data_IF_817114560015
#
_entry.id   IF_817114560015
#
_cell.length_a   1.000
_cell.length_b   1.000
_cell.length_c   1.000
_cell.angle_alpha   90.00
_cell.angle_beta   90.00
_cell.angle_gamma   90.00
#
_symmetry.space_group_name_H-M   'P 1'
#
loop_
_entity.id
_entity.type
_entity.pdbx_description
1 polymer ?
#
# COMPACT_ATOMS: atom_id res chain seq x y z
N UNK A 1 16.04 -15.45 6.92
CA UNK A 1 16.13 -14.50 5.66
C UNK A 1 14.94 -15.20 4.61
N UNK A 2 14.28 -14.27 3.82
CA UNK A 2 13.24 -14.83 2.85
C UNK A 2 14.26 -14.89 1.92
N UNK A 3 14.59 -16.20 1.10
CA UNK A 3 15.70 -16.47 -0.12
C UNK A 3 14.46 -16.19 -1.65
N UNK A 4 13.37 -16.73 -1.44
CA UNK A 4 11.90 -16.74 -2.49
C UNK A 4 11.73 -15.67 -2.89
N UNK A 5 10.50 -15.94 -4.19
CA UNK A 5 10.26 -14.29 -4.57
C UNK A 5 8.81 -14.58 -4.34
N UNK A 6 8.34 -13.45 -4.13
CA UNK A 6 6.92 -12.88 -3.55
C UNK A 6 6.78 -11.87 -2.71
N UNK A 7 5.75 -11.42 -2.11
CA UNK A 7 5.60 -10.20 -1.55
C UNK A 7 5.67 -10.45 0.04
N UNK A 8 6.64 -9.27 0.98
CA UNK A 8 6.63 -9.07 1.96
C UNK A 8 5.79 -7.73 2.83
N UNK A 9 4.96 -8.06 3.52
CA UNK A 9 4.31 -7.54 4.14
C UNK A 9 4.57 -6.40 4.83
N UNK A 10 5.22 -5.78 5.19
CA UNK A 10 5.87 -4.55 6.33
C UNK A 10 5.39 -3.84 6.98
N UNK A 11 4.10 -3.61 6.68
CA UNK A 11 2.79 -3.04 7.35
C UNK A 11 1.48 -3.34 7.04
N UNK A 12 0.75 -3.03 7.44
CA UNK A 12 -0.26 -4.10 6.97
C UNK A 12 -1.98 -3.39 7.94
N UNK A 13 -1.66 -2.16 8.77
CA UNK A 13 -2.99 -1.52 9.09
C UNK A 13 -3.18 -0.19 8.59
N UNK A 14 -4.52 0.49 8.64
CA UNK A 14 -4.92 1.53 8.06
C UNK A 14 -4.06 3.26 9.06
N UNK A 15 -4.06 4.29 8.18
CA UNK A 15 -3.38 5.42 8.72
C UNK A 15 -3.31 6.03 10.07
N UNK A 16 -4.05 4.91 11.05
CA UNK A 16 -3.70 5.19 12.10
C UNK A 16 -2.61 4.48 13.07
N UNK A 17 -2.30 3.14 11.89
CA UNK A 17 -1.86 2.09 13.10
C UNK A 17 -2.55 1.44 14.10
N UNK A 18 -2.13 0.13 14.37
CA UNK A 18 -2.72 0.03 15.80
C UNK A 18 -1.20 -0.82 16.55
N UNK A 19 -1.49 -0.60 17.83
CA UNK A 19 -2.17 0.07 18.66
C UNK A 19 -2.36 1.74 18.40
N UNK A 20 -3.52 2.04 18.12
CA UNK A 20 -3.85 3.74 18.79
C UNK A 20 -3.51 4.15 20.10
N UNK A 21 -2.62 5.20 20.26
CA UNK A 21 -1.69 5.68 21.04
C UNK A 21 -3.22 6.41 22.16
N UNK A 22 -4.26 6.60 21.16
CA UNK A 22 -5.60 7.55 22.28
C UNK A 22 -6.24 6.04 22.87
N UNK A 23 -6.11 4.93 22.13
CA UNK A 23 -6.56 3.46 23.07
C UNK A 23 -5.94 3.42 23.85
N UNK A 24 -4.32 3.19 23.71
CA UNK A 24 -3.90 2.78 25.07
C UNK A 24 -3.49 3.68 26.13
N UNK A 25 -3.69 4.94 26.09
CA UNK A 25 -3.85 6.02 27.61
C UNK A 25 -5.41 5.91 28.12
N UNK A 26 -6.04 5.48 27.23
CA UNK A 26 -7.80 5.01 27.74
C UNK A 26 -7.59 3.94 29.00
N UNK A 27 -7.18 2.48 28.16
CA UNK A 27 -6.58 1.46 28.63
C UNK A 27 -6.01 1.62 30.01
N UNK A 28 -4.71 2.31 29.74
CA UNK A 28 -4.64 2.41 31.29
C UNK A 28 -5.16 2.97 32.71
N UNK A 29 -5.83 3.71 31.68
CA UNK A 29 -6.56 3.69 33.20
C UNK A 29 -7.54 3.48 33.65
N UNK A 30 -7.85 2.26 33.36
CA UNK A 30 -9.25 1.15 33.12
C UNK A 30 -8.35 -0.14 33.89
N UNK A 31 -7.18 -0.36 33.40
CA UNK A 31 -6.40 -1.78 34.02
C UNK A 31 -6.27 -2.04 35.72
N UNK A 32 -6.93 -3.03 35.59
CA UNK A 32 -6.41 -3.05 37.58
C UNK A 32 -5.33 -2.89 38.06
N UNK A 33 -5.04 -2.53 38.82
CA UNK A 33 -3.04 -2.35 39.23
C UNK A 33 -2.47 -3.54 39.19
N UNK A 34 -2.98 -4.90 39.33
CA UNK A 34 -2.20 -5.54 39.21
C UNK A 34 -1.42 -5.87 37.40
N UNK A 35 -2.11 -5.61 37.18
CA UNK A 35 -1.76 -5.16 35.35
C UNK A 35 -1.27 -4.07 34.59
N UNK A 36 -1.06 -3.15 35.56
CA UNK A 36 -0.18 -1.58 35.28
C UNK A 36 1.24 -1.95 34.84
N UNK A 37 2.06 -3.16 35.34
CA UNK A 37 3.39 -3.03 35.31
C UNK A 37 3.86 -4.44 34.60
N UNK A 38 2.55 -5.15 34.24
CA UNK A 38 3.21 -5.74 33.06
C UNK A 38 2.14 -6.25 32.58
N UNK A 39 2.21 -6.49 30.62
CA UNK A 39 1.16 -7.20 29.75
C UNK A 39 0.75 -8.53 30.21
N UNK A 40 -0.27 -8.99 30.91
CA UNK A 40 -0.64 -10.02 30.71
C UNK A 40 -0.57 -11.16 29.46
N UNK A 41 0.24 -12.03 29.29
CA UNK A 41 -0.03 -12.71 27.96
C UNK A 41 -0.57 -14.08 28.59
N UNK A 42 -2.28 -13.71 28.20
CA UNK A 42 -3.00 -15.05 28.69
C UNK A 42 -3.38 -16.07 27.28
N UNK A 43 -3.35 -16.75 27.44
CA UNK A 43 -3.69 -17.97 26.18
C UNK A 43 -5.60 -17.77 26.28
N UNK A 44 -6.01 -18.08 25.55
CA UNK A 44 -7.52 -18.81 25.58
C UNK A 44 -7.63 -19.95 26.53
N UNK A 45 -8.42 -20.41 27.21
CA UNK A 45 -8.61 -21.47 27.40
C UNK A 45 -9.75 -22.46 26.51
N UNK A 46 -9.32 -23.39 26.46
CA UNK A 46 -9.93 -24.74 25.69
C UNK A 46 -11.60 -24.64 25.49
N UNK A 47 -11.71 -24.44 26.69
CA UNK A 47 -13.56 -24.26 26.26
C UNK A 47 -14.01 -22.69 26.10
N UNK A 48 -13.13 -21.70 26.32
CA UNK A 48 -13.22 -20.30 25.89
C UNK A 48 -13.15 -20.95 23.95
N UNK A 49 -11.91 -21.57 23.69
CA UNK A 49 -12.00 -21.59 22.38
C UNK A 49 -12.83 -22.64 21.50
N UNK A 50 -13.61 -23.79 21.76
CA UNK A 50 -14.52 -24.29 21.41
C UNK A 50 -15.71 -23.14 21.16
N UNK A 51 -16.04 -22.60 22.44
CA UNK A 51 -17.05 -21.57 22.25
C UNK A 51 -17.24 -20.35 21.08
N UNK A 52 -15.91 -19.70 20.75
CA UNK A 52 -15.47 -19.13 19.94
C UNK A 52 -15.60 -20.09 18.18
N UNK A 53 -15.02 -21.28 18.51
CA UNK A 53 -15.25 -22.20 16.90
C UNK A 53 -16.78 -21.61 17.03
N UNK A 54 -17.42 -22.52 18.05
CA UNK A 54 -18.89 -22.56 17.57
C UNK A 54 -19.19 -20.98 17.01
N UNK A 55 -19.08 -19.97 17.61
CA UNK A 55 -19.86 -18.81 17.25
C UNK A 55 -19.40 -18.84 15.73
N UNK A 56 -18.52 -18.66 15.16
CA UNK A 56 -17.66 -18.66 14.14
C UNK A 56 -18.59 -19.47 13.27
N UNK A 57 -18.30 -20.83 13.80
CA UNK A 57 -19.37 -21.49 12.53
C UNK A 57 -20.97 -21.19 12.27
N UNK A 58 -21.42 -20.61 13.50
CA UNK A 58 -22.94 -19.78 13.02
C UNK A 58 -22.74 -19.12 12.48
N UNK A 59 -21.75 -17.68 12.48
CA UNK A 59 -21.67 -16.86 11.73
C UNK A 59 -21.29 -17.41 10.23
N UNK A 60 -21.05 -17.85 9.93
CA UNK A 60 -20.23 -18.48 8.21
C UNK A 60 -21.68 -19.14 7.66
N UNK A 61 -22.29 -19.79 8.42
CA UNK A 61 -23.40 -20.64 8.30
C UNK A 61 -24.71 -19.69 7.84
N UNK A 62 -24.70 -17.92 8.10
CA UNK A 62 -25.15 -17.24 7.90
C UNK A 62 -24.56 -16.33 7.02
N UNK A 63 -24.15 -17.02 5.92
CA UNK A 63 -23.21 -15.51 4.88
C UNK A 63 -22.00 -14.51 5.56
N UNK A 64 -22.06 -13.89 4.66
CA UNK A 64 -21.21 -12.38 5.21
C UNK A 64 -22.04 -11.09 5.84
N UNK A 65 -23.50 -11.86 6.33
CA UNK A 65 -24.42 -10.59 6.91
C UNK A 65 -23.96 -10.05 8.00
N UNK A 66 -23.47 -10.89 8.95
CA UNK A 66 -23.21 -11.31 10.33
C UNK A 66 -21.99 -11.05 10.43
N UNK A 67 -20.96 -11.00 9.85
CA UNK A 67 -19.39 -9.76 9.97
C UNK A 67 -19.24 -9.60 11.20
N UNK A 68 -20.13 -8.37 11.13
CA UNK A 68 -19.84 -7.38 12.10
C UNK A 68 -19.85 -7.90 13.54
N UNK A 69 -20.73 -9.31 13.81
CA UNK A 69 -20.56 -9.81 15.26
C UNK A 69 -19.19 -10.33 15.33
N UNK A 70 -18.39 -10.07 14.94
CA UNK A 70 -16.60 -10.71 15.06
C UNK A 70 -16.39 -9.49 15.97
N UNK A 71 -16.49 -8.63 16.45
CA UNK A 71 -16.34 -7.23 17.23
C UNK A 71 -15.79 -7.64 18.81
N UNK A 72 -14.86 -8.14 18.95
CA UNK A 72 -14.33 -9.09 19.85
C UNK A 72 -14.79 -9.67 21.05
N UNK A 73 -15.30 -10.74 20.40
CA UNK A 73 -15.63 -11.90 21.51
C UNK A 73 -14.86 -12.47 22.12
N UNK A 74 -13.67 -12.91 21.05
CA UNK A 74 -12.40 -13.35 21.41
C UNK A 74 -11.69 -12.86 22.55
N UNK A 75 -10.90 -11.64 22.57
CA UNK A 75 -10.17 -10.84 23.34
C UNK A 75 -10.87 -10.86 24.35
N UNK A 76 -12.08 -10.61 25.07
CA UNK A 76 -12.76 -10.51 25.95
C UNK A 76 -13.10 -12.20 26.83
N UNK A 77 -12.72 -13.07 26.28
CA UNK A 77 -12.39 -14.19 26.43
C UNK A 77 -11.00 -14.53 27.13
N UNK A 78 -10.37 -14.14 26.31
CA UNK A 78 -8.57 -13.58 26.23
C UNK A 78 -8.20 -13.25 27.55
N UNK A 79 -8.91 -11.93 28.21
CA UNK A 79 -8.96 -10.94 28.85
C UNK A 79 -10.27 -10.88 29.95
N UNK A 80 -10.21 -11.89 30.90
CA UNK A 80 -11.38 -11.67 31.02
C UNK A 80 -11.52 -10.88 33.11
N UNK A 81 -10.29 -10.62 32.98
CA UNK A 81 -9.80 -9.52 34.25
C UNK A 81 -9.64 -8.03 33.62
N UNK A 82 -9.97 -7.68 32.64
CA UNK A 82 -9.92 -6.45 31.83
C UNK A 82 -10.82 -6.33 30.96
N UNK A 83 -12.02 -6.25 31.93
CA UNK A 83 -13.54 -6.29 31.43
C UNK A 83 -14.29 -4.90 30.40
N UNK A 84 -13.57 -3.97 31.38
CA UNK A 84 -13.24 -2.07 30.94
C UNK A 84 -12.49 -1.76 30.11
N UNK A 85 -11.95 -2.64 29.23
CA UNK A 85 -10.52 -1.83 28.06
C UNK A 85 -11.59 -1.35 27.24
N UNK A 86 -11.40 -0.09 26.77
CA UNK A 86 -11.35 0.91 25.48
C UNK A 86 -11.62 0.42 23.93
N UNK A 87 -10.24 -0.53 24.06
CA UNK A 87 -10.01 -1.52 22.64
C UNK A 87 -9.69 -2.55 23.10
N UNK A 88 -9.77 -3.81 23.12
CA UNK A 88 -9.13 -4.81 23.04
C UNK A 88 -7.76 -5.58 22.44
N UNK A 89 -7.76 -4.94 21.08
CA UNK A 89 -7.25 -5.10 19.66
C UNK A 89 -5.82 -4.24 19.85
N UNK A 90 -5.68 -3.26 20.70
CA UNK A 90 -5.15 -2.10 20.98
C UNK A 90 -4.72 -2.66 22.07
N UNK A 91 -5.02 -3.16 23.06
CA UNK A 91 -4.71 -3.88 24.10
C UNK A 91 -3.24 -5.06 24.03
N UNK A 92 -3.97 -5.76 23.13
CA UNK A 92 -3.47 -6.81 22.60
C UNK A 92 -2.45 -6.69 22.02
N UNK A 93 -2.05 -5.72 20.74
CA UNK A 93 -1.28 -5.18 20.03
C UNK A 93 -0.21 -4.68 20.92
N UNK A 94 0.42 -4.76 22.25
CA UNK A 94 1.07 -4.51 23.01
C UNK A 94 2.12 -5.82 23.33
N UNK A 95 1.35 -6.64 23.33
CA UNK A 95 2.35 -8.15 23.86
C UNK A 95 3.30 -8.26 22.42
N UNK A 96 4.44 -8.89 22.64
CA UNK A 96 5.78 -9.13 22.23
C UNK A 96 5.63 -9.77 20.58
N UNK A 97 4.59 -10.63 20.45
CA UNK A 97 3.97 -11.08 19.14
C UNK A 97 2.83 -10.95 18.25
N UNK A 98 2.17 -10.30 18.79
CA UNK A 98 0.72 -10.10 18.30
C UNK A 98 0.77 -9.25 17.12
N UNK A 99 0.08 -10.41 16.25
CA UNK A 99 -0.76 -10.26 14.66
C UNK A 99 -1.79 -8.71 14.69
N UNK A 100 -2.26 -8.25 15.72
CA UNK A 100 -2.82 -6.94 15.90
C UNK A 100 -1.89 -5.86 16.22
N UNK A 101 -0.51 -5.96 16.47
CA UNK A 101 -0.10 -4.70 16.23
C UNK A 101 0.53 -4.48 14.81
N UNK A 102 0.05 -3.65 14.38
CA UNK A 102 0.19 -3.51 12.75
C UNK A 102 0.50 -1.65 12.60
N UNK A 103 1.63 -1.65 11.46
CA UNK A 103 2.18 -0.68 10.87
C UNK A 103 1.38 0.33 9.77
N UNK A 104 1.44 1.30 9.07
CA UNK A 104 1.12 1.83 7.65
C UNK A 104 0.95 0.50 6.75
N UNK A 105 0.08 0.29 5.80
CA UNK A 105 0.42 -0.34 4.76
C UNK A 105 1.61 0.34 3.98
N UNK A 106 2.56 -0.86 3.82
CA UNK A 106 3.71 -0.70 2.70
C UNK A 106 3.88 -2.40 2.67
N UNK A 107 4.38 -2.98 1.79
CA UNK A 107 4.81 -3.95 0.77
C UNK A 107 6.46 -3.82 0.40
N UNK A 108 6.98 -4.93 0.66
CA UNK A 108 8.38 -5.14 -0.12
C UNK A 108 7.96 -6.53 -1.39
N UNK A 109 7.87 -6.00 -2.50
CA UNK A 109 8.38 -7.10 -3.64
C UNK A 109 9.61 -7.61 -3.75
N UNK A 110 9.65 -9.04 -3.44
CA UNK A 110 11.35 -9.47 -3.66
C UNK A 110 10.76 -10.32 -4.70
N UNK A 111 12.04 -10.19 -6.17
CA UNK A 111 12.30 -11.26 -6.81
C UNK A 111 13.65 -11.27 -7.57
N UNK A 112 14.17 -12.12 -7.09
CA UNK A 112 15.90 -12.56 -7.01
C UNK A 112 16.29 -11.64 -6.17
N UNK A 113 17.34 -11.03 -7.09
CA UNK A 113 17.85 -10.13 -6.09
C UNK A 113 17.40 -8.20 -6.18
N UNK A 114 16.06 -8.62 -6.91
CA UNK A 114 15.47 -7.24 -7.01
C UNK A 114 14.34 -7.01 -6.18
N UNK A 115 14.59 -5.70 -5.43
CA UNK A 115 13.05 -5.33 -5.02
C UNK A 115 12.38 -4.19 -5.68
N UNK A 116 10.96 -4.21 -5.05
CA UNK A 116 10.19 -3.00 -5.18
C UNK A 116 9.29 -2.76 -3.89
N UNK A 117 9.28 -1.64 -3.44
CA UNK A 117 8.68 -1.14 -2.25
C UNK A 117 7.47 -0.59 -2.86
N UNK A 118 6.44 -0.57 -2.39
CA UNK A 118 5.10 -0.13 -2.33
C UNK A 118 4.54 0.39 -0.84
N UNK A 119 4.35 1.90 -0.73
CA UNK A 119 4.75 2.58 0.16
C UNK A 119 5.51 2.94 1.01
N UNK A 120 5.68 4.19 1.30
CA UNK A 120 7.09 4.69 2.41
C UNK A 120 6.24 5.72 3.24
N UNK A 121 5.26 5.27 4.16
CA UNK A 121 4.56 5.72 5.29
C UNK A 121 5.23 6.02 6.50
N UNK A 122 4.85 6.98 7.08
CA UNK A 122 5.46 7.41 8.76
C UNK A 122 6.14 6.15 9.28
N UNK A 123 5.16 5.21 9.22
CA UNK A 123 6.20 4.24 10.27
C UNK A 123 6.91 3.30 9.18
N UNK A 124 7.56 3.14 8.39
CA UNK A 124 8.50 2.59 7.28
C UNK A 124 9.97 2.28 7.74
N UNK A 125 10.44 3.19 8.40
CA UNK A 125 11.62 2.57 9.60
C UNK A 125 11.21 1.83 10.27
N UNK A 126 10.53 1.99 10.86
CA UNK A 126 9.76 0.93 11.69
C UNK A 126 9.91 -0.59 11.54
N UNK A 127 8.83 -0.33 10.61
CA UNK A 127 8.84 -1.60 9.64
C UNK A 127 9.82 -2.40 9.09
N UNK A 128 10.66 -1.47 8.36
CA UNK A 128 11.90 -2.27 7.79
C UNK A 128 12.71 -2.61 9.00
N UNK A 129 12.86 -2.39 10.29
CA UNK A 129 13.74 -3.05 11.57
C UNK A 129 12.76 -3.89 12.21
N UNK A 130 11.94 -4.34 11.91
CA UNK A 130 10.95 -4.83 12.84
C UNK A 130 11.32 -6.52 11.88
N UNK A 131 11.54 -6.03 10.52
CA UNK A 131 11.58 -7.29 9.60
C UNK A 131 13.08 -7.64 9.40
N UNK A 132 14.21 -7.26 10.04
CA UNK A 132 15.60 -7.58 9.87
C UNK A 132 15.70 -8.97 9.77
N UNK A 133 15.25 -9.96 10.51
CA UNK A 133 15.26 -11.38 10.38
C UNK A 133 14.74 -11.54 9.00
N UNK A 134 13.76 -11.08 8.46
CA UNK A 134 12.93 -11.42 6.86
C UNK A 134 14.01 -10.99 5.55
N UNK A 135 14.32 -9.77 5.95
CA UNK A 135 15.05 -8.39 4.82
C UNK A 135 16.59 -9.02 4.79
N UNK A 136 17.13 -9.00 3.72
CA UNK A 136 18.70 -9.11 3.69
C UNK A 136 19.47 -7.74 3.28
N UNK A 137 19.52 -6.81 4.46
CA UNK A 137 19.90 -5.41 4.30
C UNK A 137 21.45 -5.61 3.45
N UNK A 138 22.19 -6.64 3.35
CA UNK A 138 23.67 -6.72 2.48
C UNK A 138 22.98 -6.86 1.13
N UNK A 139 21.97 -7.33 0.58
CA UNK A 139 22.30 -7.33 -0.72
C UNK A 139 20.73 -7.06 -1.25
N UNK A 140 20.33 -6.34 -0.06
CA UNK A 140 18.72 -5.24 -0.44
C UNK A 140 19.25 -4.11 -2.54
N UNK A 141 18.72 -4.95 -3.08
CA UNK A 141 18.87 -3.42 -4.36
C UNK A 141 17.59 -3.76 -4.70
N UNK A 142 16.77 -1.99 -4.12
CA UNK A 142 15.69 -1.57 -4.18
C UNK A 142 15.63 -0.63 -5.69
N UNK A 143 15.03 -1.36 -6.38
CA UNK A 143 14.94 -0.87 -7.64
C UNK A 143 13.99 0.29 -8.27
N UNK A 144 12.67 -0.04 -7.10
CA UNK A 144 11.62 1.41 -7.73
C UNK A 144 10.64 1.05 -6.41
N UNK A 145 9.97 2.15 -5.96
CA UNK A 145 9.22 2.91 -4.96
C UNK A 145 8.13 2.97 -5.31
N UNK A 146 6.65 2.53 -5.51
CA UNK A 146 5.57 3.00 -6.29
C UNK A 146 4.58 3.42 -5.04
N UNK A 147 4.31 4.78 -5.25
CA UNK A 147 3.50 4.98 -4.19
C UNK A 147 1.93 5.59 -4.39
N UNK A 148 1.26 4.81 -3.72
CA UNK A 148 -0.08 4.86 -4.05
C UNK A 148 -1.08 5.67 -3.66
N UNK A 149 -0.50 6.17 -3.13
CA UNK A 149 -1.45 7.76 -3.04
C UNK A 149 -0.60 8.49 -1.50
N UNK A 150 -0.94 10.13 -1.63
CA UNK A 150 0.03 11.46 -0.77
C UNK A 150 -0.41 10.83 0.41
N UNK A 151 -1.24 10.28 0.92
CA UNK A 151 -1.43 10.64 2.77
C UNK A 151 0.34 9.71 3.44
N UNK A 152 0.07 11.17 4.70
CA UNK A 152 0.89 10.10 5.28
C UNK A 152 1.34 8.99 5.74
N UNK A 153 0.31 8.22 5.87
CA UNK A 153 0.73 6.98 6.04
C UNK A 153 0.91 6.06 4.77
N UNK A 154 1.56 6.62 3.49
CA UNK A 154 1.46 6.05 2.38
C UNK A 154 3.16 7.09 1.83
N UNK A 155 3.39 7.95 2.64
CA UNK A 155 4.70 8.94 1.85
C UNK A 155 5.31 9.41 2.73
N UNK A 156 5.12 9.69 3.81
CA UNK A 156 5.79 10.47 4.49
C UNK A 156 7.35 9.80 5.06
N UNK A 157 7.81 8.69 5.05
CA UNK A 157 8.87 7.91 5.39
C UNK A 157 10.06 8.25 3.90
N UNK A 158 9.46 8.79 3.12
CA UNK A 158 10.45 8.99 1.70
C UNK A 158 11.87 9.25 2.40
N UNK A 159 11.75 9.77 2.58
CA UNK A 159 13.51 10.80 3.33
C UNK A 159 14.40 9.34 3.82
N UNK A 160 13.67 8.32 4.81
CA UNK A 160 14.22 7.34 5.26
C UNK A 160 15.06 6.09 4.24
N UNK A 161 14.41 6.32 2.72
CA UNK A 161 15.27 6.48 1.68
C UNK A 161 16.54 6.22 1.28
N UNK A 162 17.16 7.65 2.15
CA UNK A 162 18.61 7.64 2.01
C UNK A 162 19.56 6.74 2.78
N UNK A 163 19.15 5.88 3.36
CA UNK A 163 19.46 5.00 4.62
C UNK A 163 20.14 3.94 3.67
N UNK A 164 18.89 3.69 2.43
CA UNK A 164 18.77 2.40 1.84
C UNK A 164 19.40 2.73 0.35
N UNK A 165 20.28 3.95 0.53
CA UNK A 165 21.48 3.92 -0.84
C UNK A 165 22.61 3.95 -0.08
N UNK A 166 23.64 3.61 -1.25
CA UNK A 166 25.31 3.64 -1.12
C UNK A 166 25.36 4.87 -1.53
N UNK A 167 26.32 5.82 -0.94
CA UNK A 167 27.05 7.23 -1.02
C UNK A 167 28.62 7.15 -1.03
N UNK A 168 28.94 8.11 -2.22
CA UNK A 168 30.23 8.29 -2.14
C UNK A 168 30.67 9.53 -1.39
N UNK A 169 32.10 9.50 -0.59
CA UNK A 169 32.49 11.07 -0.08
C UNK A 169 33.18 11.75 -1.44
N UNK A 170 32.43 12.53 -1.70
CA UNK A 170 33.64 13.28 -3.13
C UNK A 170 34.01 14.87 -2.65
N UNK A 171 35.39 15.19 -2.26
CA UNK A 171 36.19 15.83 -1.98
C UNK A 171 36.34 17.38 -3.16
N UNK A 172 35.96 18.35 -2.54
CA UNK A 172 35.93 19.26 -3.31
C UNK A 172 36.55 20.68 -2.84
N UNK A 173 37.67 20.94 -3.18
CA UNK A 173 38.73 21.94 -2.09
C UNK A 173 38.45 21.70 -0.88
N UNK A 174 38.40 22.31 0.55
CA UNK A 174 38.19 22.43 1.80
C UNK A 174 36.73 21.54 1.85
N UNK A 175 36.14 21.30 1.23
CA UNK A 175 34.21 20.67 1.47
C UNK A 175 34.77 19.88 0.93
N UNK A 176 33.75 18.93 1.67
CA UNK A 176 33.04 17.55 1.08
C UNK A 176 31.62 17.71 0.77
N UNK A 177 30.93 16.54 0.12
CA UNK A 177 29.78 16.32 0.10
C UNK A 177 29.96 14.97 -0.33
N UNK A 178 28.17 14.21 -0.37
CA UNK A 178 28.21 13.23 -0.44
C UNK A 178 27.35 13.31 -1.68
N UNK A 179 27.42 12.14 -2.64
CA UNK A 179 27.20 11.62 -4.02
C UNK A 179 26.28 10.42 -3.77
N UNK A 180 24.79 10.05 -4.32
CA UNK A 180 24.28 8.50 -4.32
C UNK A 180 25.07 8.07 -5.67
N UNK A 181 25.11 6.26 -5.08
CA UNK A 181 26.02 5.81 -6.74
C UNK A 181 24.57 5.59 -7.71
N UNK A 182 23.35 5.27 -6.87
CA UNK A 182 22.40 4.79 -7.42
C UNK A 182 21.29 5.18 -6.66
N UNK A 183 20.00 6.67 -7.76
CA UNK A 183 19.18 7.10 -7.45
C UNK A 183 17.95 5.68 -7.66
N UNK A 184 16.92 6.15 -6.98
CA UNK A 184 16.01 5.29 -6.55
C UNK A 184 14.80 5.79 -7.03
N UNK A 185 14.14 5.10 -8.21
CA UNK A 185 13.12 5.28 -9.06
C UNK A 185 11.51 4.95 -8.18
N UNK A 186 10.79 6.65 -8.22
CA UNK A 186 9.91 6.52 -7.73
C UNK A 186 8.86 6.71 -8.30
N UNK A 187 7.76 5.68 -8.47
CA UNK A 187 6.51 6.06 -9.38
C UNK A 187 5.28 6.52 -8.23
N UNK A 188 4.75 7.55 -9.02
CA UNK A 188 3.32 8.26 -8.70
C UNK A 188 2.67 9.10 -9.41
N UNK A 189 0.98 9.27 -9.01
CA UNK A 189 0.63 9.85 -10.09
C UNK A 189 0.87 11.74 -9.53
N UNK A 190 0.33 12.62 -10.84
CA UNK A 190 0.29 14.02 -10.17
C UNK A 190 0.17 14.74 -9.10
N UNK A 191 -1.24 14.24 -8.63
CA UNK A 191 -1.65 14.69 -7.48
C UNK A 191 -0.46 14.22 -6.27
N UNK A 192 0.00 13.30 -6.25
CA UNK A 192 0.72 13.00 -5.46
C UNK A 192 2.18 13.49 -5.31
N UNK A 193 2.35 13.70 -6.29
CA UNK A 193 3.88 14.53 -6.58
C UNK A 193 3.38 15.98 -6.31
N UNK A 194 2.33 16.57 -6.53
CA UNK A 194 2.16 18.20 -5.91
C UNK A 194 2.15 18.19 -4.73
N UNK A 195 1.67 17.48 -3.54
CA UNK A 195 1.37 17.09 -2.10
C UNK A 195 3.55 16.98 -1.59
N UNK A 196 3.35 15.65 -2.42
CA UNK A 196 5.50 15.59 -2.32
C UNK A 196 5.97 16.88 -2.23
N UNK A 197 6.19 17.15 -3.40
CA UNK A 197 7.12 18.96 -3.38
C UNK A 197 6.89 19.94 -2.67
N UNK A 198 5.54 20.40 -2.04
CA UNK A 198 5.17 20.97 -0.90
C UNK A 198 5.42 20.44 0.13
N UNK A 199 5.67 19.61 0.71
CA UNK A 199 5.88 18.82 1.79
C UNK A 199 7.73 18.66 1.79
N UNK A 200 8.23 18.30 1.04
CA UNK A 200 9.80 17.76 0.45
C UNK A 200 10.28 18.25 -0.47
N UNK A 201 10.22 19.37 -0.57
CA UNK A 201 10.40 20.27 -1.48
C UNK A 201 11.99 20.29 -1.66
N UNK A 202 13.07 19.79 -1.12
CA UNK A 202 14.04 19.48 -1.14
C UNK A 202 14.43 18.08 -1.75
N UNK A 203 13.64 17.25 -1.75
CA UNK A 203 13.69 16.20 -2.47
C UNK A 203 13.31 16.09 -3.91
N UNK A 204 12.45 17.00 -4.14
CA UNK A 204 11.86 17.46 -5.09
C UNK A 204 12.27 18.64 -6.65
N UNK A 205 13.07 19.52 -5.75
CA UNK A 205 13.40 20.64 -6.38
C UNK A 205 15.16 20.15 -7.41
N UNK A 206 14.81 20.51 -8.89
CA UNK A 206 16.18 20.06 -8.91
C UNK A 206 17.42 20.60 -8.79
N UNK A 207 18.31 20.07 -8.34
CA UNK A 207 19.75 20.20 -7.75
C UNK A 207 20.82 20.56 -8.53
N UNK A 208 21.08 22.31 -8.85
CA UNK A 208 21.96 22.71 -9.38
C UNK A 208 23.33 21.99 -9.35
N UNK A 209 24.06 21.68 -8.20
CA UNK A 209 24.75 20.67 -7.56
C UNK A 209 24.68 19.65 -6.58
N UNK A 210 24.49 18.52 -7.11
CA UNK A 210 24.20 17.31 -6.02
C UNK A 210 25.25 17.27 -5.43
N UNK A 211 25.37 18.81 -4.30
CA UNK A 211 26.62 18.62 -3.02
C UNK A 211 25.71 18.68 -2.10
N UNK A 212 25.53 17.53 -1.27
CA UNK A 212 25.19 17.74 0.08
C UNK A 212 26.01 17.89 1.40
N UNK A 213 26.22 18.31 2.46
CA UNK A 213 27.30 17.98 3.53
C UNK A 213 26.88 16.46 4.27
N UNK A 214 25.41 16.68 3.95
CA UNK A 214 24.92 15.20 4.66
C UNK A 214 24.07 14.39 3.52
N UNK A 215 24.24 13.24 3.73
CA UNK A 215 23.43 12.41 3.37
C UNK A 215 21.61 12.42 3.15
N UNK A 216 20.89 13.18 1.63
CA UNK A 216 19.84 13.02 1.17
C UNK A 216 19.52 12.10 0.14
N UNK A 217 18.41 11.60 -0.09
CA UNK A 217 17.47 10.55 -0.70
C UNK A 217 18.00 11.08 -2.13
N UNK A 218 18.54 10.21 -2.98
CA UNK A 218 18.29 10.60 -4.15
C UNK A 218 17.14 10.08 -4.94
N UNK A 219 16.44 10.41 -5.94
CA UNK A 219 15.09 10.30 -6.42
C UNK A 219 15.08 10.75 -7.35
N UNK A 220 14.53 9.59 -8.62
CA UNK A 220 13.91 9.95 -9.88
C UNK A 220 12.28 9.58 -9.29
N UNK A 221 11.81 11.07 -9.77
CA UNK A 221 10.32 11.04 -9.95
C UNK A 221 9.45 10.95 -11.30
N UNK A 222 9.04 9.54 -11.58
CA UNK A 222 8.16 8.89 -12.59
C UNK A 222 6.72 9.15 -12.04
N UNK A 223 6.62 10.22 -13.16
CA UNK A 223 4.80 10.66 -12.56
C UNK A 223 4.01 10.26 -14.05
N UNK A 224 3.04 9.17 -13.49
CA UNK A 224 1.87 8.55 -14.53
C UNK A 224 1.34 9.48 -15.09
N UNK A 225 1.56 10.08 -16.65
CA UNK A 225 0.77 10.83 -16.97
C UNK A 225 -0.30 10.16 -17.82
N UNK A 226 -1.26 10.22 -17.50
CA UNK A 226 -2.33 9.70 -17.79
C UNK A 226 -3.93 10.29 -16.87
N UNK A 227 -4.71 10.78 -17.81
CA UNK A 227 -6.12 11.44 -17.52
C UNK A 227 -6.15 10.67 -16.24
N UNK A 228 -6.61 9.33 -16.05
CA UNK A 228 -7.17 8.32 -15.06
C UNK A 228 -6.56 8.08 -14.25
N UNK A 229 -4.98 9.08 -13.66
CA UNK A 229 -4.46 8.80 -12.60
C UNK A 229 -4.75 10.42 -11.82
N UNK A 230 -5.21 11.20 -12.85
CA UNK A 230 -4.53 12.79 -12.56
C UNK A 230 -6.29 13.39 -12.26
N UNK A 231 -7.11 12.84 -12.26
CA UNK A 231 -8.48 13.51 -12.57
C UNK A 231 -8.74 13.41 -10.77
N UNK A 232 -9.55 14.59 -10.50
CA UNK A 232 -10.15 14.83 -9.63
C UNK A 232 -11.63 14.42 -9.75
N UNK A 233 -12.08 13.06 -9.13
CA UNK A 233 -13.20 13.02 -9.93
C UNK A 233 -14.40 13.97 -8.87
N UNK A 234 -15.05 14.73 -10.25
CA UNK A 234 -16.14 15.83 -9.60
C UNK A 234 -17.26 15.21 -9.75
N UNK A 235 -18.75 15.95 -8.77
CA UNK A 235 -19.89 15.10 -8.71
C UNK A 235 -20.79 14.78 -10.40
N UNK A 236 -21.05 13.76 -10.29
CA UNK A 236 -22.04 13.03 -11.02
C UNK A 236 -21.64 12.55 -12.58
N UNK A 237 -20.78 12.78 -13.20
CA UNK A 237 -20.35 11.82 -14.19
C UNK A 237 -20.20 10.54 -14.24
N UNK A 238 -21.14 9.56 -15.20
CA UNK A 238 -21.35 8.47 -15.01
C UNK A 238 -19.75 8.53 -16.19
N UNK A 239 -18.99 6.98 -15.74
CA UNK A 239 -17.98 6.75 -16.66
C UNK A 239 -18.05 6.40 -17.56
N UNK A 240 -19.51 6.05 -18.27
CA UNK A 240 -19.83 5.92 -20.15
C UNK A 240 -20.20 7.39 -20.75
N UNK A 241 -19.91 8.60 -19.98
CA UNK A 241 -19.58 9.66 -20.51
C UNK A 241 -17.96 9.92 -21.06
N UNK A 242 -17.54 9.05 -20.33
CA UNK A 242 -15.83 9.27 -20.36
C UNK A 242 -15.47 8.75 -21.79
N UNK A 243 -16.13 8.00 -22.35
CA UNK A 243 -15.81 6.98 -23.51
C UNK A 243 -15.93 7.46 -24.74
N UNK A 244 -16.43 9.06 -24.40
CA UNK A 244 -17.45 9.85 -25.88
C UNK A 244 -16.30 10.42 -25.60
N UNK A 245 -15.47 11.69 -24.60
CA UNK A 245 -14.64 12.78 -24.17
C UNK A 245 -13.86 11.98 -24.68
N UNK A 246 -12.70 10.94 -24.64
CA UNK A 246 -11.57 10.42 -25.01
C UNK A 246 -11.48 9.84 -26.48
N UNK A 247 -12.45 9.98 -27.08
CA UNK A 247 -12.58 9.42 -28.14
C UNK A 247 -12.60 11.41 -29.01
N UNK A 248 -13.55 11.80 -28.56
CA UNK A 248 -13.01 12.96 -29.30
C UNK A 248 -12.05 13.52 -29.18
N UNK A 249 -11.49 13.54 -28.29
CA UNK A 249 -9.85 14.31 -27.80
C UNK A 249 -8.74 13.68 -28.43
N UNK A 250 -8.70 12.72 -28.99
CA UNK A 250 -8.17 12.05 -29.68
C UNK A 250 -8.30 12.39 -31.37
N UNK A 251 -9.12 12.92 -31.56
CA UNK A 251 -9.79 13.47 -33.44
C UNK A 251 -9.63 15.45 -33.35
N UNK A 252 -9.38 15.60 -32.12
CA UNK A 252 -8.62 17.47 -32.33
C UNK A 252 -7.40 17.45 -32.38
N UNK A 253 -6.58 16.31 -32.43
CA UNK A 253 -5.35 16.47 -32.42
C UNK A 253 -4.40 16.52 -33.73
N UNK A 254 -5.35 16.45 -34.87
CA UNK A 254 -5.25 16.02 -36.33
C UNK A 254 -5.56 17.12 -37.26
N UNK A 255 -6.00 18.63 -37.18
CA UNK A 255 -6.44 19.60 -37.96
C UNK A 255 -6.60 21.20 -37.42
N UNK A 256 -4.94 21.17 -37.42
CA UNK A 256 -4.52 22.26 -37.98
C UNK A 256 -3.10 22.08 -38.94
N UNK A 257 -3.41 22.54 -40.12
CA UNK A 257 -2.66 22.51 -41.37
C UNK A 257 -1.54 24.21 -41.13
N UNK A 258 -0.25 24.67 -40.95
CA UNK A 258 0.44 25.60 -41.72
C UNK A 258 -0.38 27.40 -41.32
N UNK A 259 0.60 27.47 -40.51
CA UNK A 259 1.34 28.79 -40.99
C UNK A 259 1.86 29.70 -40.08
N UNK A 260 3.21 30.11 -40.25
CA UNK A 260 4.13 31.04 -39.54
C UNK A 260 4.43 30.82 -38.27
N UNK A 261 6.25 31.17 -38.33
CA UNK A 261 6.90 31.47 -37.57
C UNK A 261 6.74 33.06 -36.49
N UNK A 262 7.01 32.48 -35.34
CA UNK A 262 7.81 33.60 -34.60
C UNK A 262 8.50 32.37 -33.42
N UNK A 263 9.94 32.69 -33.44
CA UNK A 263 10.81 32.43 -32.82
C UNK A 263 10.85 33.52 -32.07
N UNK A 264 10.40 33.18 -30.68
CA UNK A 264 10.84 34.31 -29.41
C UNK A 264 12.48 34.31 -28.92
N UNK A 265 13.43 34.41 -29.56
CA UNK A 265 14.68 34.72 -28.65
C UNK A 265 14.08 35.65 -27.40
N UNK A 266 14.80 35.03 -26.23
CA UNK A 266 15.11 36.02 -24.94
C UNK A 266 16.00 35.38 -24.64
N UNK A 267 17.15 36.00 -24.94
CA UNK A 267 18.97 36.31 -24.75
C UNK A 267 19.44 34.84 -23.92
N UNK A 268 20.25 34.40 -24.22
CA UNK A 268 21.71 34.36 -23.92
C UNK A 268 21.72 33.91 -22.65
N UNK A 269 21.99 32.84 -22.09
CA UNK A 269 22.46 32.07 -21.10
C UNK A 269 23.22 30.66 -21.39
N UNK A 270 24.61 30.84 -21.94
CA UNK A 270 25.66 29.58 -21.79
C UNK A 270 25.95 29.19 -20.86
N UNK A 271 25.09 28.11 -20.17
CA UNK A 271 25.03 27.17 -19.57
C UNK A 271 24.57 25.82 -19.53
N UNK A 272 24.66 24.80 -20.07
CA UNK A 272 23.59 24.20 -20.37
C UNK A 272 24.39 22.60 -19.45
N UNK A 273 23.48 22.63 -18.76
CA UNK A 273 23.40 20.85 -17.75
C UNK A 273 22.52 21.35 -16.86
N UNK A 274 20.92 21.31 -17.92
CA UNK A 274 19.90 20.94 -16.84
C UNK A 274 19.83 19.59 -16.00
N UNK A 275 19.77 18.81 -15.27
CA UNK A 275 19.97 17.60 -14.70
C UNK A 275 18.16 17.32 -14.22
N UNK A 276 17.51 17.28 -14.91
CA UNK A 276 15.89 16.91 -14.30
C UNK A 276 15.41 15.38 -13.38
N UNK A 277 15.58 15.13 -12.62
CA UNK A 277 15.00 13.95 -11.67
C UNK A 277 13.82 14.17 -11.97
N UNK A 278 12.43 14.48 -12.84
CA UNK A 278 11.19 14.35 -12.78
C UNK A 278 11.31 13.72 -14.83
N UNK A 279 10.26 12.83 -14.64
CA UNK A 279 10.10 11.47 -15.72
C UNK A 279 8.61 11.41 -15.87
N UNK A 280 8.53 11.44 -17.37
CA UNK A 280 6.87 11.29 -17.35
C UNK A 280 6.92 9.57 -17.89
N UNK A 281 5.72 8.93 -16.96
CA UNK A 281 5.71 7.71 -17.35
C UNK A 281 4.61 7.06 -19.03
N UNK A 282 4.56 7.30 -19.87
CA UNK A 282 3.44 7.38 -20.82
C UNK A 282 3.71 5.65 -21.53
N UNK A 283 4.52 4.72 -21.20
CA UNK A 283 4.18 3.71 -21.76
C UNK A 283 3.27 2.97 -21.29
N UNK A 284 2.34 2.38 -22.76
CA UNK A 284 1.00 1.44 -22.53
C UNK A 284 1.11 0.51 -23.18
N UNK A 285 0.45 -0.27 -22.36
CA UNK A 285 0.37 -1.88 -22.52
C UNK A 285 -0.73 -1.80 -23.64
N UNK A 286 -1.42 -3.16 -23.97
CA UNK A 286 -2.27 -3.10 -25.56
C UNK A 286 -3.74 -2.76 -24.91
N UNK A 287 -3.96 -3.00 -23.14
CA UNK A 287 -5.53 -2.09 -23.65
C UNK A 287 -5.02 -0.38 -22.70
N UNK A 288 -4.18 -0.04 -23.10
CA UNK A 288 -3.86 1.28 -22.94
C UNK A 288 -3.48 2.28 -21.13
N UNK A 289 -3.20 1.26 -21.13
CA UNK A 289 -2.98 1.10 -18.68
C UNK A 289 -1.42 1.45 -18.92
N UNK A 290 -0.89 2.56 -18.35
CA UNK A 290 0.69 2.84 -17.75
C UNK A 290 1.01 1.58 -17.33
N UNK A 291 2.38 0.77 -17.87
CA UNK A 291 3.44 0.24 -16.79
C UNK A 291 5.11 0.50 -17.15
N UNK A 292 5.49 0.28 -16.39
CA UNK A 292 6.71 0.05 -15.96
C UNK A 292 7.62 -1.71 -16.06
N UNK A 293 8.69 -1.81 -15.64
CA UNK A 293 9.11 -3.21 -15.65
C UNK A 293 10.10 -3.06 -14.52
N UNK A 294 10.40 -4.11 -13.75
CA UNK A 294 11.88 -4.52 -12.69
C UNK A 294 11.88 -5.81 -13.18
N UNK A 295 13.57 -5.95 -12.97
CA UNK A 295 14.58 -7.06 -12.53
C UNK A 295 13.92 -7.55 -14.69
N UNK A 296 15.07 -6.43 -15.59
CA UNK A 296 14.67 -6.55 -17.09
C UNK A 296 13.32 -6.40 -17.49
N UNK A 297 12.38 -7.55 -17.17
CA UNK A 297 11.44 -7.81 -18.20
C UNK A 297 9.46 -8.21 -17.13
N UNK A 298 9.63 -7.81 -15.77
CA UNK A 298 8.69 -8.41 -15.14
C UNK A 298 7.76 -7.32 -14.99
N UNK A 299 6.65 -6.84 -15.32
CA UNK A 299 5.92 -5.97 -16.00
C UNK A 299 5.39 -6.00 -14.51
N UNK A 300 5.49 -4.41 -14.07
CA UNK A 300 4.32 -4.03 -12.89
C UNK A 300 2.91 -2.44 -13.92
N UNK A 301 1.79 -3.09 -13.79
CA UNK A 301 0.85 -2.03 -14.22
C UNK A 301 0.17 -1.41 -13.44
N UNK A 302 -0.21 0.37 -13.48
CA UNK A 302 -1.19 0.70 -12.88
C UNK A 302 -1.93 0.68 -12.86
N UNK A 303 -3.26 0.83 -11.85
CA UNK A 303 -4.52 1.00 -12.07
C UNK A 303 -5.34 1.48 -11.32
N UNK A 304 -6.05 2.79 -11.71
CA UNK A 304 -6.42 3.95 -11.02
C UNK A 304 -7.73 3.40 -10.14
N UNK A 305 -8.24 3.68 -8.99
CA UNK A 305 -9.08 3.58 -8.49
C UNK A 305 -9.82 4.52 -7.36
N UNK A 306 -10.93 4.70 -6.51
CA UNK A 306 -11.06 5.81 -5.72
C UNK A 306 -10.80 5.67 -4.28
N UNK A 307 -10.39 7.09 -3.45
CA UNK A 307 -9.98 6.76 -2.24
C UNK A 307 -10.83 7.97 -1.59
N UNK A 308 -12.49 7.53 -1.74
CA UNK A 308 -13.47 8.92 -1.67
C UNK A 308 -14.10 8.95 -3.00
N UNK A 309 -14.59 10.24 -2.75
CA UNK A 309 -15.29 10.87 -4.16
C UNK A 309 -14.45 11.20 -5.13
N UNK A 310 -13.59 12.23 -4.73
CA UNK A 310 -12.94 13.11 -5.40
C UNK A 310 -11.15 12.77 -5.14
N UNK A 311 -10.69 11.57 -5.44
CA UNK A 311 -9.94 10.70 -4.76
C UNK A 311 -9.33 9.82 -5.00
N UNK A 312 -8.18 9.81 -6.20
CA UNK A 312 -8.05 8.37 -7.52
C UNK A 312 -6.03 7.89 -6.68
N UNK A 313 -6.44 6.92 -5.90
CA UNK A 313 -5.41 6.13 -5.62
C UNK A 313 -4.51 4.98 -6.78
N UNK A 314 -3.95 4.71 -6.65
CA UNK A 314 -2.82 3.58 -7.34
C UNK A 314 -2.37 2.80 -7.02
N UNK A 315 -2.92 1.67 -7.81
CA UNK A 315 -2.93 0.45 -7.35
C UNK A 315 -2.37 -0.13 -8.52
N UNK A 316 -1.48 -1.77 -8.53
CA UNK A 316 -0.57 -2.56 -9.19
C UNK A 316 -0.93 -3.93 -9.40
N UNK A 317 -0.50 -4.27 -10.73
CA UNK A 317 -0.63 -5.58 -11.50
C UNK A 317 0.66 -6.00 -11.59
N UNK A 318 1.35 -6.72 -10.50
CA UNK A 318 2.80 -7.14 -11.37
C UNK A 318 2.64 -8.72 -11.44
N UNK A 319 3.71 -8.88 -12.30
CA UNK A 319 4.11 -9.73 -13.05
C UNK A 319 3.65 -10.27 -14.31
N UNK A 320 4.06 -11.48 -14.83
CA UNK A 320 3.52 -11.76 -16.17
C UNK A 320 3.04 -13.07 -16.17
N UNK A 321 3.64 -13.88 -15.38
CA UNK A 321 3.32 -15.66 -15.29
C UNK A 321 2.20 -15.70 -14.23
N UNK A 322 2.65 -15.57 -13.08
CA UNK A 322 1.76 -15.37 -11.67
C UNK A 322 1.54 -14.29 -11.43
N UNK A 323 0.02 -13.34 -11.07
CA UNK A 323 -0.44 -12.28 -10.71
C UNK A 323 -0.46 -11.69 -9.69
N UNK A 324 0.26 -10.95 -9.42
CA UNK A 324 -0.45 -10.15 -7.73
C UNK A 324 -1.08 -8.91 -8.63
N UNK A 325 -2.52 -8.98 -7.35
CA UNK A 325 -3.13 -7.27 -7.69
C UNK A 325 -3.06 -6.84 -6.65
N UNK A 326 -2.76 -5.65 -6.24
CA UNK A 326 -2.65 -5.01 -4.94
C UNK A 326 -3.57 -3.77 -5.12
N UNK A 327 -4.49 -3.53 -3.83
CA UNK A 327 -5.23 -2.41 -4.28
C UNK A 327 -5.33 -1.98 -2.75
N UNK A 328 -4.50 -1.45 -2.25
CA UNK A 328 -4.96 -0.37 -1.06
C UNK A 328 -5.88 0.72 -1.15
N UNK A 329 -6.18 0.82 0.31
CA UNK A 329 -6.93 2.28 0.40
C UNK A 329 -8.38 2.83 -0.76
N UNK A 330 -9.23 1.99 -0.81
CA UNK A 330 -10.38 1.71 -1.90
C UNK A 330 -11.25 2.09 -1.52
N UNK A 331 -12.44 2.47 -1.69
CA UNK A 331 -13.65 2.52 -2.07
C UNK A 331 -14.74 1.81 -2.93
N UNK A 332 -13.92 2.22 -3.86
CA UNK A 332 -14.55 1.95 -5.42
C UNK A 332 -13.62 1.77 -6.80
N UNK A 333 -13.74 0.96 -7.03
CA UNK A 333 -13.36 0.24 -8.18
C UNK A 333 -14.24 0.30 -9.52
N UNK A 334 -14.11 1.03 -10.31
CA UNK A 334 -14.63 1.04 -11.55
C UNK A 334 -14.96 -0.23 -12.86
N UNK A 335 -15.84 -0.32 -13.23
CA UNK A 335 -16.09 -1.77 -13.93
C UNK A 335 -14.84 -1.97 -14.66
N UNK A 336 -14.36 -1.05 -15.71
CA UNK A 336 -13.20 -0.91 -16.96
C UNK A 336 -11.92 -1.51 -16.05
N UNK A 337 -11.89 -0.93 -15.05
CA UNK A 337 -10.42 -1.49 -13.98
C UNK A 337 -10.65 -3.28 -13.58
N UNK A 338 -12.08 -3.23 -13.08
CA UNK A 338 -12.58 -5.41 -12.90
C UNK A 338 -12.42 -5.72 -14.18
N UNK A 339 -13.21 -5.17 -14.86
CA UNK A 339 -12.50 -5.50 -16.66
C UNK A 339 -11.61 -5.72 -16.86
N UNK A 340 -10.90 -4.85 -16.78
CA UNK A 340 -8.95 -5.00 -17.53
C UNK A 340 -8.29 -5.86 -16.11
N UNK A 341 -8.13 -5.95 -15.05
CA UNK A 341 -7.90 -6.76 -13.58
C UNK A 341 -8.37 -8.23 -14.15
N UNK A 342 -9.99 -8.66 -14.75
CA UNK A 342 -10.18 -10.00 -15.73
C UNK A 342 -9.23 -10.37 -16.65
N UNK A 343 -8.86 -9.62 -17.52
CA UNK A 343 -8.07 -10.24 -18.59
C UNK A 343 -6.64 -10.86 -18.09
N UNK A 344 -5.76 -11.01 -16.88
CA UNK A 344 -5.17 -11.51 -16.52
C UNK A 344 -5.14 -12.43 -15.20
N UNK A 345 -6.79 -13.04 -15.21
CA UNK A 345 -6.88 -14.09 -14.91
C UNK A 345 -6.24 -15.40 -15.77
N UNK A 346 -5.89 -16.55 -14.55
CA UNK A 346 -5.58 -16.91 -13.29
C UNK A 346 -5.13 -16.02 -12.22
N UNK A 347 -5.57 -15.17 -11.49
CA UNK A 347 -4.88 -14.11 -10.09
C UNK A 347 -4.33 -15.14 -9.03
N UNK A 348 -3.03 -14.93 -9.04
CA UNK A 348 -2.75 -16.12 -7.79
C UNK A 348 -2.71 -15.04 -6.53
N UNK A 349 -2.37 -13.75 -6.56
CA UNK A 349 -2.79 -13.27 -5.04
C UNK A 349 -3.26 -12.04 -5.65
N UNK A 350 -4.28 -12.14 -4.40
CA UNK A 350 -5.27 -10.51 -4.49
C UNK A 350 -4.54 -9.66 -3.09
N UNK A 351 -4.11 -8.84 -2.61
CA UNK A 351 -4.34 -8.17 -1.97
C UNK A 351 -4.91 -6.81 -2.05
N UNK A 352 -5.61 -6.72 -0.89
CA UNK A 352 -6.98 -5.45 -0.72
C UNK A 352 -6.91 -4.90 0.19
N UNK A 353 -7.56 -3.57 0.52
CA UNK A 353 -8.03 -2.72 1.92
C UNK A 353 -9.44 -3.87 2.61
N UNK A 354 -9.51 -3.32 3.34
CA UNK A 354 -10.41 -3.98 4.90
C UNK A 354 -10.48 -2.97 6.08
N UNK A 355 -11.21 -2.11 5.94
CA UNK A 355 -10.85 -1.36 7.07
C UNK A 355 -11.67 -1.81 8.25
N UNK A 356 -12.67 -1.93 8.08
CA UNK A 356 -14.15 -2.73 9.37
C UNK A 356 -15.02 -3.94 8.43
N UNK A 357 -15.72 -4.53 9.53
CA UNK A 357 -16.01 -6.08 9.06
C UNK A 357 -16.84 -5.47 8.18
N UNK A 358 -18.22 -4.69 8.31
CA UNK A 358 -19.38 -4.67 7.53
C UNK A 358 -19.34 -3.14 7.05
N UNK A 359 -19.19 -1.95 8.06
CA UNK A 359 -19.34 -0.51 8.41
C UNK A 359 -18.90 0.00 7.46
N UNK A 360 -20.06 0.80 6.27
CA UNK A 360 -19.38 1.66 5.33
C UNK A 360 -18.45 2.63 5.52
N UNK A 361 -17.24 3.07 4.95
CA UNK A 361 -17.00 3.99 4.93
C UNK A 361 -16.33 4.93 3.41
N UNK A 362 -16.19 5.92 3.96
CA UNK A 362 -16.54 6.91 3.16
C UNK A 362 -15.28 6.83 2.39
N UNK A 363 -13.98 6.55 2.36
CA UNK A 363 -13.05 6.13 1.95
C UNK A 363 -12.21 4.47 1.56
N UNK A 364 -12.28 3.89 2.13
CA UNK A 364 -12.40 2.42 2.30
C UNK A 364 -13.14 1.61 2.05
N UNK A 365 -12.93 -0.03 1.48
CA UNK A 365 -14.02 -0.60 1.33
C UNK A 365 -13.78 -1.88 3.30
N UNK A 366 -15.19 -2.50 3.70
CA UNK A 366 -15.35 -2.47 4.55
C UNK A 366 -15.06 -4.03 3.94
N UNK A 367 -14.36 -5.36 4.84
CA UNK A 367 -14.10 -6.34 4.74
C UNK A 367 -15.23 -7.39 3.82
N UNK A 368 -16.62 -7.06 4.27
CA UNK A 368 -17.71 -7.69 3.50
C UNK A 368 -17.78 -6.94 2.11
N UNK A 369 -17.31 -5.87 1.60
CA UNK A 369 -17.22 -5.58 0.19
C UNK A 369 -15.94 -5.93 -0.07
N UNK A 370 -14.84 -5.94 0.48
CA UNK A 370 -13.61 -6.84 -0.02
C UNK A 370 -13.60 -8.31 -0.45
N UNK A 371 -14.36 -8.91 0.15
CA UNK A 371 -14.60 -10.40 -0.24
C UNK A 371 -15.90 -10.32 -1.05
N UNK A 372 -17.27 -9.33 -1.26
CA UNK A 372 -17.45 -9.89 -2.56
C UNK A 372 -16.60 -8.67 -3.67
N UNK A 373 -15.65 -8.34 -3.87
CA UNK A 373 -14.89 -8.11 -4.44
C UNK A 373 -13.93 -8.81 -5.35
N UNK A 374 -13.55 -10.10 -4.07
CA UNK A 374 -12.97 -11.08 -4.22
C UNK A 374 -13.44 -12.13 -4.94
N UNK A 375 -14.69 -12.35 -4.66
CA UNK A 375 -15.78 -12.75 -5.24
C UNK A 375 -15.76 -13.07 -7.04
N UNK A 376 -15.76 -11.45 -7.42
CA UNK A 376 -15.57 -11.27 -8.41
C UNK A 376 -14.75 -11.24 -9.66
N UNK A 377 -13.64 -11.23 -8.44
CA UNK A 377 -12.31 -11.40 -9.17
C UNK A 377 -11.47 -12.79 -9.28
N UNK A 378 -12.41 -13.39 -8.16
CA UNK A 378 -11.74 -14.84 -8.67
C UNK A 378 -10.09 -15.48 -8.05
N UNK A 379 -9.56 -14.21 -7.24
CA UNK A 379 -8.09 -14.98 -7.15
C UNK A 379 -7.87 -16.18 -6.41
N UNK A 380 -6.33 -17.15 -6.23
CA UNK A 380 -6.07 -18.54 -5.83
C UNK A 380 -6.42 -17.72 -4.27
N UNK A 381 -5.25 -16.72 -3.77
CA UNK A 381 -5.31 -16.56 -2.35
C UNK A 381 -5.57 -14.88 -2.56
N UNK A 382 -6.30 -14.57 -1.13
CA UNK A 382 -6.99 -12.98 -0.35
C UNK A 382 -5.91 -12.80 0.64
N UNK A 383 -5.33 -12.06 0.48
CA UNK A 383 -4.77 -10.94 1.80
C UNK A 383 -5.25 -9.75 2.38
N UNK A 384 -6.26 -9.74 3.09
CA UNK A 384 -6.72 -8.30 3.38
C UNK A 384 -5.84 -7.43 4.45
N UNK A 385 -5.61 -5.87 4.13
CA UNK A 385 -5.13 -4.93 4.43
C UNK A 385 -5.45 -3.90 4.92
N UNK A 386 -4.92 -2.85 5.60
CA UNK A 386 -5.60 -1.67 6.08
C UNK A 386 -6.55 -1.37 7.30
N UNK A 387 -6.64 -2.92 7.61
CA UNK A 387 -7.53 -2.82 8.57
C UNK A 387 -7.16 -2.19 9.96
N UNK A 388 -8.66 -1.26 10.50
CA UNK A 388 -8.15 -0.44 11.42
C UNK A 388 -8.32 -1.74 12.73
N UNK A 389 -8.30 -1.09 13.95
CA UNK A 389 -8.64 -1.69 15.55
C UNK A 389 -9.76 -2.49 15.87
N UNK A 390 -10.81 -2.59 14.92
CA UNK A 390 -11.98 -3.42 15.29
C UNK A 390 -11.57 -4.12 14.57
N UNK A 391 -10.76 -4.90 13.65
CA UNK A 391 -10.57 -6.02 12.75
C UNK A 391 -9.64 -6.58 13.73
N UNK A 392 -9.88 -8.02 14.65
CA UNK A 392 -9.09 -8.71 15.49
C UNK A 392 -8.53 -9.53 14.51
N UNK A 393 -7.07 -9.99 14.75
CA UNK A 393 -6.51 -10.93 13.58
C UNK A 393 -7.04 -12.50 13.69
N UNK A 394 -7.16 -13.05 14.73
CA UNK A 394 -7.35 -14.23 15.32
C UNK A 394 -8.27 -15.05 15.22
N UNK A 395 -9.59 -14.30 15.89
CA UNK A 395 -10.80 -14.53 15.46
C UNK A 395 -11.15 -14.30 13.98
N UNK A 396 -10.87 -12.88 13.11
CA UNK A 396 -11.27 -13.15 11.59
C UNK A 396 -10.66 -13.73 10.54
N UNK A 397 -9.08 -14.23 11.23
CA UNK A 397 -8.58 -15.23 10.62
C UNK A 397 -9.33 -16.89 10.85
N UNK A 398 -10.05 -17.03 11.83
CA UNK A 398 -10.92 -18.72 12.15
C UNK A 398 -11.88 -18.60 10.94
N UNK A 399 -12.55 -17.12 11.58
CA UNK A 399 -13.54 -17.00 10.41
C UNK A 399 -13.09 -16.96 8.70
N UNK A 400 -12.15 -16.55 8.44
CA UNK A 400 -11.94 -16.86 7.10
C UNK A 400 -11.47 -18.28 5.99
N UNK A 401 -10.83 -18.28 7.10
CA UNK A 401 -10.65 -19.70 6.71
C UNK A 401 -11.70 -20.97 6.84
N UNK A 402 -12.95 -20.70 7.91
CA UNK A 402 -13.96 -21.30 7.39
C UNK A 402 -14.96 -21.16 6.20
N UNK A 403 -14.69 -19.61 6.18
CA UNK A 403 -15.38 -19.09 5.06
C UNK A 403 -14.28 -19.86 3.71
N UNK A 404 -13.09 -20.11 3.65
CA UNK A 404 -12.35 -20.31 2.24
C UNK A 404 -13.01 -22.27 2.24
N UNK A 405 -13.42 -22.84 3.24
CA UNK A 405 -14.41 -24.17 3.16
C UNK A 405 -15.36 -23.76 2.02
N UNK A 406 -16.01 -22.69 2.35
CA UNK A 406 -17.31 -22.17 1.40
C UNK A 406 -17.09 -22.23 0.28
N UNK A 407 -15.65 -21.74 -0.20
CA UNK A 407 -15.06 -21.37 -1.40
C UNK A 407 -14.22 -21.88 -2.02
N UNK A 408 -13.83 -22.86 -2.43
CA UNK A 408 -13.12 -23.53 -2.11
C UNK A 408 -11.46 -23.36 -3.21
N UNK A 409 -12.04 -22.65 -4.08
CA UNK A 409 -11.29 -21.90 -4.90
C UNK A 409 -10.23 -20.75 -4.42
N UNK A 410 -10.88 -20.34 -3.80
CA UNK A 410 -10.20 -18.93 -3.18
C UNK A 410 -10.01 -19.07 -1.26
N UNK A 411 -8.76 -19.11 -0.97
CA UNK A 411 -8.27 -18.73 0.47
C UNK A 411 -8.11 -17.34 0.47
N UNK A 412 -8.87 -17.15 1.99
CA UNK A 412 -8.66 -16.00 2.41
C UNK A 412 -8.33 -16.13 3.65
N UNK A 413 -7.16 -14.83 3.80
CA UNK A 413 -6.88 -14.79 5.16
C UNK A 413 -6.46 -12.97 5.20
N UNK A 414 -6.44 -12.24 6.65
CA UNK A 414 -5.72 -11.07 7.05
C UNK A 414 -4.19 -11.35 7.02
N UNK A 415 -3.61 -10.33 6.28
CA UNK A 415 -2.09 -10.29 6.33
C UNK A 415 -1.76 -9.84 7.89
N UNK A 416 -0.56 -9.74 7.91
CA UNK A 416 0.04 -9.28 9.07
C UNK A 416 1.30 -8.50 9.18
N UNK A 417 2.00 -7.99 9.72
CA UNK A 417 3.10 -7.38 9.38
C UNK A 417 4.36 -8.73 9.81
N UNK A 418 5.63 -8.75 8.74
CA UNK A 418 5.93 -9.49 8.40
C UNK A 418 5.64 -10.76 7.91
N UNK A 419 4.67 -11.17 7.29
CA UNK A 419 3.91 -12.11 6.51
C UNK A 419 4.60 -12.29 5.38
N UNK A 420 4.98 -13.59 5.01
CA UNK A 420 5.56 -13.45 3.52
C UNK A 420 4.74 -14.46 2.77
N UNK A 421 4.38 -14.11 1.59
CA UNK A 421 4.07 -14.82 0.72
C UNK A 421 4.28 -15.28 -0.58
N UNK A 422 4.34 -16.74 -1.02
CA UNK A 422 5.50 -16.37 -2.44
C UNK A 422 4.93 -16.18 -3.53
N UNK A 423 5.49 -15.40 -4.69
CA UNK A 423 5.14 -15.39 -5.95
C UNK A 423 5.87 -15.52 -6.64
N UNK A 424 6.29 -16.22 -7.96
CA UNK A 424 6.87 -16.03 -8.84
C UNK A 424 6.25 -14.72 -10.26
N UNK A 425 6.40 -14.20 -10.29
CA UNK A 425 6.27 -12.60 -10.82
C UNK A 425 6.48 -12.99 -12.37
#
# INVERSE_FOLDING_TARGET
MITGNGIIFLGTGSSSSTPKLSHIFKNCKTLPEKNRNGFANSELRKEDFEEVEKFVDDLVSKDLENIDKLNNLYLKKKYPDCSNLKCYSCYDALAENSKNKRNNISALLKSNNSYVLIDVGKTFRESILSNNDKINFSEINLEAVLISHSHTDAMNGIDDLRDLQEYERVSYGDVYYYKSKKPIDVYLNNVSYDRLRNGFEYLAKERTENRFYSKVAALNFLILKDVRYNYLMHEDKHLDEIKDEVCCLSNQSNNTNSTNHTIMNDTNDMNNKKWINIHTCDKKDEYGFIYTTFENNKKIRFIPFQHGKNYVCVGYIVGNNHKLVYISDCNYVSTYVIDYIKKFAPIDILVIDALYYKSKHYSHFSMYESIQFSLLIKPKQVYFIGMSCDVEHNITNLYLQKLSKKYPDISFSLAHDGLFAPCDF
#
